data_IF_148593211477
#
_entry.id   IF_148593211477
#
_cell.length_a   1.000
_cell.length_b   1.000
_cell.length_c   1.000
_cell.angle_alpha   90.00
_cell.angle_beta   90.00
_cell.angle_gamma   90.00
#
_symmetry.space_group_name_H-M   'P 1'
#
loop_
_entity.id
_entity.type
_entity.pdbx_description
1 polymer ?
#
# COMPACT_ATOMS: atom_id res chain seq x y z
N UNK A 1 -22.46 26.36 5.48
CA UNK A 1 -21.14 26.70 5.27
C UNK A 1 -19.54 25.78 5.83
N UNK A 2 -19.89 26.04 7.59
CA UNK A 2 -19.09 25.41 8.65
C UNK A 2 -19.14 23.71 8.47
N UNK A 3 -19.79 23.03 8.01
CA UNK A 3 -19.98 21.98 8.12
C UNK A 3 -19.64 20.96 6.59
N UNK A 4 -19.30 22.07 5.85
CA UNK A 4 -18.58 21.54 4.39
C UNK A 4 -17.04 21.43 4.75
N UNK A 5 -16.65 22.77 4.95
CA UNK A 5 -15.44 23.18 5.93
C UNK A 5 -14.84 21.54 6.27
N UNK A 6 -15.36 21.38 7.14
CA UNK A 6 -14.93 20.44 8.17
C UNK A 6 -15.00 19.11 7.55
N UNK A 7 -15.95 18.69 7.08
CA UNK A 7 -15.57 17.20 5.70
C UNK A 7 -14.63 17.37 5.05
N UNK A 8 -14.30 18.48 4.27
CA UNK A 8 -12.92 19.31 3.47
C UNK A 8 -11.54 18.99 4.33
N UNK A 9 -11.48 19.30 5.60
CA UNK A 9 -10.44 19.19 6.14
C UNK A 9 -10.67 17.55 6.87
N UNK A 10 -11.27 17.12 6.86
CA UNK A 10 -11.05 15.46 7.61
C UNK A 10 -10.85 15.11 5.90
N UNK A 11 -11.10 15.08 5.26
CA UNK A 11 -10.56 14.52 3.65
C UNK A 11 -9.07 14.34 3.35
N UNK A 12 -8.38 15.63 3.43
CA UNK A 12 -7.53 16.07 2.96
C UNK A 12 -7.04 15.33 4.12
N UNK A 13 -7.12 15.12 5.40
CA UNK A 13 -6.33 14.50 6.66
C UNK A 13 -6.10 12.80 6.39
N UNK A 14 -7.01 12.55 5.72
CA UNK A 14 -7.18 11.22 5.77
C UNK A 14 -6.78 10.60 4.21
N UNK A 15 -6.68 12.07 3.27
CA UNK A 15 -5.65 11.10 1.98
C UNK A 15 -4.66 11.36 2.22
N UNK A 16 -4.24 12.29 3.36
CA UNK A 16 -2.32 12.05 3.65
C UNK A 16 -1.75 11.36 4.24
N UNK A 17 -2.74 10.29 5.05
CA UNK A 17 -2.68 9.26 5.90
C UNK A 17 -2.59 8.22 5.02
N UNK A 18 -3.89 8.39 3.98
CA UNK A 18 -3.66 6.76 3.28
C UNK A 18 -2.49 7.17 2.35
N UNK A 19 -1.77 7.88 1.54
CA UNK A 19 -0.74 8.36 0.96
C UNK A 19 0.30 7.96 1.79
N UNK A 20 1.02 8.39 2.94
CA UNK A 20 1.70 8.01 3.70
C UNK A 20 1.66 6.63 3.86
N UNK A 21 0.56 5.56 4.34
CA UNK A 21 0.55 4.35 4.63
C UNK A 21 0.37 3.55 3.12
N UNK A 22 0.20 3.82 2.13
CA UNK A 22 0.38 3.32 0.74
C UNK A 22 1.91 3.76 0.35
N UNK A 23 2.55 4.12 0.81
CA UNK A 23 3.86 4.23 0.74
C UNK A 23 4.90 3.79 1.15
N UNK A 24 4.74 3.68 2.47
CA UNK A 24 5.14 2.36 3.62
C UNK A 24 5.13 1.12 3.36
N UNK A 25 3.78 1.09 3.34
CA UNK A 25 3.18 -0.92 3.01
C UNK A 25 4.22 -0.87 1.37
N UNK A 26 3.94 -0.20 0.64
CA UNK A 26 4.74 -0.04 -0.77
C UNK A 26 6.09 -0.20 -0.73
N UNK A 27 6.53 0.17 0.08
CA UNK A 27 8.45 0.15 -0.10
C UNK A 27 8.31 -1.12 1.09
N UNK A 28 7.70 -1.32 1.98
CA UNK A 28 7.69 -2.73 2.60
C UNK A 28 7.86 -3.89 2.28
N UNK A 29 6.58 -4.10 1.03
CA UNK A 29 6.55 -5.14 0.39
C UNK A 29 7.59 -5.03 -0.59
N UNK A 30 7.92 -4.31 -0.97
CA UNK A 30 9.06 -4.27 -2.15
C UNK A 30 10.51 -4.55 -1.68
N UNK A 31 10.67 -3.97 -0.80
CA UNK A 31 11.93 -4.61 0.31
C UNK A 31 11.94 -6.29 0.72
N UNK A 32 10.66 -6.93 1.28
CA UNK A 32 10.18 -8.17 1.71
C UNK A 32 10.71 -8.60 0.02
N UNK A 33 10.12 -8.56 -0.91
CA UNK A 33 9.83 -9.38 -2.68
C UNK A 33 11.34 -9.80 -2.87
N UNK A 34 12.10 -8.06 -2.38
CA UNK A 34 13.31 -8.48 -3.00
C UNK A 34 14.77 -9.37 -2.04
N UNK A 35 14.71 -9.05 -0.93
CA UNK A 35 14.70 -10.05 0.29
C UNK A 35 14.74 -11.22 -0.43
N UNK A 36 13.46 -11.80 -0.39
CA UNK A 36 13.03 -13.28 -0.75
C UNK A 36 13.88 -13.73 -2.00
N UNK A 37 13.22 -13.06 -3.18
CA UNK A 37 14.01 -13.31 -4.64
C UNK A 37 15.72 -13.28 -4.58
N UNK A 38 16.86 -12.42 -4.24
CA UNK A 38 18.07 -12.76 -3.19
C UNK A 38 18.24 -14.11 -2.86
N UNK A 39 17.37 -13.82 -1.68
CA UNK A 39 17.58 -15.20 -1.19
C UNK A 39 17.37 -16.36 -2.08
N UNK A 40 16.30 -16.83 -2.93
CA UNK A 40 15.60 -17.80 -3.84
C UNK A 40 17.02 -17.86 -4.99
N UNK A 41 17.73 -16.93 -5.10
CA UNK A 41 19.22 -17.31 -5.98
C UNK A 41 20.45 -17.49 -5.67
N UNK A 42 20.50 -16.65 -4.60
CA UNK A 42 21.92 -17.02 -3.51
C UNK A 42 21.42 -18.78 -3.31
N UNK A 43 20.02 -19.02 -3.08
CA UNK A 43 19.81 -20.79 -2.83
C UNK A 43 20.53 -21.63 -4.10
N UNK A 44 19.47 -21.29 -5.13
CA UNK A 44 19.80 -21.70 -6.84
C UNK A 44 21.49 -21.64 -6.85
N UNK A 45 22.61 -20.96 -6.61
CA UNK A 45 23.92 -20.97 -6.96
C UNK A 45 24.31 -21.73 -5.89
N UNK A 46 24.17 -21.67 -4.97
CA UNK A 46 24.40 -22.84 -4.03
C UNK A 46 24.42 -24.57 -4.30
N UNK A 47 23.21 -24.49 -4.72
CA UNK A 47 22.92 -26.29 -5.12
C UNK A 47 23.77 -26.11 -6.36
N UNK A 48 23.71 -25.55 -7.44
CA UNK A 48 24.19 -25.50 -8.56
C UNK A 48 25.99 -25.92 -8.08
N UNK A 49 26.25 -25.20 -7.25
CA UNK A 49 28.12 -25.60 -6.72
C UNK A 49 28.48 -26.39 -6.07
N UNK A 50 27.69 -26.78 -5.28
CA UNK A 50 27.65 -28.04 -4.39
C UNK A 50 27.53 -29.36 -4.56
N UNK A 51 26.64 -29.33 -5.93
CA UNK A 51 26.37 -30.83 -6.67
C UNK A 51 27.47 -31.30 -7.48
N UNK A 52 28.45 -30.15 -8.00
CA UNK A 52 29.69 -30.56 -8.56
C UNK A 52 31.02 -31.14 -8.30
N UNK A 53 30.85 -31.84 -6.68
CA UNK A 53 31.60 -32.03 -6.00
C UNK A 53 31.25 -33.87 -5.71
N UNK A 54 30.82 -33.94 -4.71
CA UNK A 54 30.60 -34.74 -4.01
C UNK A 54 29.02 -35.18 -3.08
N UNK A 55 28.69 -35.95 -3.26
CA UNK A 55 27.46 -36.83 -2.91
C UNK A 55 26.30 -35.98 -2.07
N UNK A 56 25.01 -36.31 -1.93
CA UNK A 56 24.11 -35.72 -1.22
C UNK A 56 24.14 -34.45 -0.60
N UNK A 57 24.05 -33.08 -1.21
CA UNK A 57 23.48 -32.03 -0.68
C UNK A 57 22.71 -31.67 0.48
N UNK A 58 23.32 -31.28 1.49
CA UNK A 58 22.75 -31.17 2.68
C UNK A 58 21.44 -30.44 2.37
N UNK A 59 19.95 -30.44 2.28
CA UNK A 59 18.93 -30.32 2.13
C UNK A 59 19.22 -28.26 2.88
N UNK A 60 19.24 -27.77 1.67
CA UNK A 60 19.73 -26.44 1.61
C UNK A 60 18.29 -25.54 2.78
N UNK A 61 18.93 -24.99 3.40
CA UNK A 61 17.83 -24.68 4.37
C UNK A 61 18.15 -22.70 4.40
N UNK A 62 17.39 -22.41 4.41
CA UNK A 62 17.04 -20.90 4.65
C UNK A 62 16.92 -20.12 5.73
N UNK A 63 17.23 -19.26 6.49
CA UNK A 63 17.02 -18.67 7.41
C UNK A 63 16.19 -17.34 7.86
N UNK A 64 15.05 -17.50 8.02
CA UNK A 64 13.49 -16.39 7.85
C UNK A 64 13.74 -16.42 8.87
N UNK A 65 13.63 -15.15 9.57
CA UNK A 65 13.27 -14.70 10.95
C UNK A 65 13.56 -15.45 12.28
N UNK A 66 15.02 -16.22 12.24
CA UNK A 66 15.68 -17.07 13.08
C UNK A 66 15.24 -18.62 12.39
N UNK A 67 14.26 -18.86 12.02
CA UNK A 67 13.98 -20.42 11.55
C UNK A 67 14.44 -20.83 10.31
N UNK A 68 15.13 -22.02 10.69
CA UNK A 68 15.11 -23.14 9.18
C UNK A 68 14.74 -23.58 8.24
N UNK A 69 14.28 -22.78 6.96
CA UNK A 69 13.26 -23.33 6.30
C UNK A 69 13.71 -23.70 5.44
N UNK A 70 12.81 -25.10 4.61
CA UNK A 70 14.02 -25.97 4.03
C UNK A 70 12.97 -25.55 2.17
N UNK A 71 13.70 -24.89 1.81
CA UNK A 71 12.62 -25.00 0.03
C UNK A 71 12.65 -25.89 -0.57
N UNK A 72 11.65 -26.67 -0.80
CA UNK A 72 11.55 -27.54 -1.96
C UNK A 72 12.93 -27.17 -3.44
N UNK A 73 13.46 -28.22 -3.75
CA UNK A 73 14.35 -27.77 -4.97
C UNK A 73 14.70 -29.33 -5.49
N UNK A 74 14.83 -29.18 -6.61
CA UNK A 74 15.52 -30.34 -7.75
C UNK A 74 16.42 -29.54 -8.68
N UNK A 75 17.58 -30.41 -9.34
CA UNK A 75 18.23 -30.34 -10.29
C UNK A 75 18.27 -31.60 -11.52
N UNK A 76 18.60 -30.95 -12.41
CA UNK A 76 18.23 -31.50 -13.69
C UNK A 76 19.76 -31.31 -14.74
N UNK A 77 19.97 -32.85 -14.99
CA UNK A 77 20.94 -32.56 -15.83
C UNK A 77 20.97 -33.18 -17.36
N UNK A 78 20.83 -31.97 -18.12
CA UNK A 78 20.68 -32.75 -19.45
C UNK A 78 21.93 -32.95 -20.62
N UNK A 79 21.59 -33.92 -20.98
CA UNK A 79 23.18 -34.57 -22.14
C UNK A 79 22.46 -34.97 -23.25
N UNK A 80 22.60 -33.65 -24.26
CA UNK A 80 21.77 -34.19 -25.80
C UNK A 80 19.99 -33.47 -25.73
N UNK A 81 20.16 -35.15 -26.07
CA UNK A 81 18.41 -35.14 -25.63
C UNK A 81 17.29 -35.59 -24.52
N UNK A 82 18.83 -36.22 -23.60
CA UNK A 82 18.24 -36.84 -22.63
C UNK A 82 18.47 -35.96 -21.11
N UNK A 83 17.06 -36.39 -20.53
CA UNK A 83 17.66 -35.24 -18.91
C UNK A 83 17.37 -36.16 -17.42
N UNK A 84 17.93 -35.90 -16.60
CA UNK A 84 18.13 -36.97 -15.62
C UNK A 84 18.28 -35.86 -14.82
N UNK A 85 17.30 -36.30 -13.49
CA UNK A 85 16.80 -35.78 -12.14
C UNK A 85 18.05 -36.47 -11.30
N UNK A 86 19.27 -35.12 -11.06
CA UNK A 86 20.23 -35.79 -9.96
C UNK A 86 19.96 -35.68 -8.64
N UNK A 87 19.14 -34.57 -8.30
CA UNK A 87 19.07 -34.07 -6.63
C UNK A 87 17.55 -34.01 -6.53
N UNK A 88 16.80 -34.00 -5.14
CA UNK A 88 15.96 -33.20 -5.21
C UNK A 88 15.06 -33.53 -3.91
N UNK A 89 14.20 -32.44 -3.55
CA UNK A 89 13.08 -32.85 -2.35
C UNK A 89 11.44 -31.89 -2.85
N UNK A 90 11.50 -32.17 -3.81
CA UNK A 90 10.06 -31.80 -4.72
C UNK A 90 8.97 -32.92 -4.98
N UNK A 91 8.12 -33.31 -4.29
CA UNK A 91 6.95 -34.27 -4.72
C UNK A 91 6.60 -34.55 -5.76
N UNK A 92 6.60 -33.55 -6.54
CA UNK A 92 5.61 -33.90 -7.95
C UNK A 92 6.19 -34.13 -9.14
N UNK A 93 7.21 -34.53 -9.05
CA UNK A 93 8.44 -35.49 -9.91
C UNK A 93 8.11 -36.42 -10.71
N UNK A 94 7.02 -37.05 -9.70
CA UNK A 94 7.19 -38.50 -10.79
C UNK A 94 6.29 -38.26 -12.13
N UNK A 95 5.98 -37.55 -12.63
CA UNK A 95 5.04 -37.50 -13.65
C UNK A 95 6.17 -36.81 -14.79
N UNK A 96 6.66 -37.69 -15.85
CA UNK A 96 7.45 -37.38 -17.16
C UNK A 96 6.95 -36.31 -17.85
N UNK A 97 5.91 -35.63 -18.11
CA UNK A 97 5.18 -34.90 -18.53
C UNK A 97 5.27 -33.78 -18.18
N UNK A 98 5.15 -33.45 -16.75
CA UNK A 98 5.05 -32.12 -15.88
C UNK A 98 6.47 -31.78 -16.50
N UNK A 99 8.01 -32.39 -16.43
CA UNK A 99 9.32 -32.48 -16.24
C UNK A 99 9.59 -32.23 -17.94
N UNK A 100 8.94 -32.75 -18.49
CA UNK A 100 9.24 -32.06 -20.27
C UNK A 100 8.37 -31.20 -20.04
N UNK A 101 7.47 -30.45 -20.28
CA UNK A 101 7.12 -29.41 -19.82
C UNK A 101 7.90 -28.20 -19.27
N UNK A 102 8.40 -28.32 -17.84
CA UNK A 102 9.10 -27.31 -17.82
C UNK A 102 10.02 -27.10 -18.47
N UNK A 103 11.25 -28.36 -18.58
CA UNK A 103 12.40 -28.46 -19.43
C UNK A 103 12.14 -27.38 -20.95
N UNK A 104 10.96 -27.84 -21.78
CA UNK A 104 10.61 -27.46 -22.69
C UNK A 104 10.49 -25.69 -22.67
N UNK A 105 9.76 -25.25 -21.65
CA UNK A 105 9.69 -23.78 -21.01
C UNK A 105 10.99 -22.98 -20.61
N UNK A 106 11.81 -23.48 -19.98
CA UNK A 106 13.50 -23.14 -19.65
C UNK A 106 14.04 -22.87 -20.75
N UNK A 107 14.50 -24.20 -21.62
CA UNK A 107 14.64 -24.54 -23.06
C UNK A 107 14.88 -23.25 -24.05
N UNK A 108 13.28 -22.61 -24.25
CA UNK A 108 12.03 -22.11 -25.27
C UNK A 108 13.44 -19.93 -25.10
N UNK A 109 13.31 -20.20 -23.51
CA UNK A 109 13.45 -19.02 -23.05
C UNK A 109 14.83 -18.84 -23.36
N UNK A 110 15.82 -19.56 -23.55
CA UNK A 110 17.76 -19.36 -23.51
C UNK A 110 17.88 -18.35 -22.47
N UNK A 111 17.68 -18.11 -21.43
CA UNK A 111 18.02 -17.74 -20.90
C UNK A 111 18.94 -18.29 -19.10
N UNK A 112 19.64 -17.66 -18.82
CA UNK A 112 20.75 -18.62 -17.63
C UNK A 112 19.78 -18.29 -16.37
N UNK A 113 19.12 -17.41 -16.07
CA UNK A 113 17.84 -17.90 -15.30
C UNK A 113 16.14 -17.31 -15.43
N UNK A 114 15.65 -17.53 -14.88
CA UNK A 114 14.00 -17.38 -15.44
C UNK A 114 13.17 -18.09 -14.09
N UNK A 115 11.88 -17.67 -14.60
CA UNK A 115 10.73 -18.30 -13.76
C UNK A 115 9.95 -19.24 -14.59
N UNK A 116 9.55 -20.03 -14.17
CA UNK A 116 8.14 -20.62 -14.99
C UNK A 116 6.96 -20.69 -13.57
N UNK A 117 6.07 -19.87 -14.22
CA UNK A 117 4.81 -19.27 -13.54
C UNK A 117 3.94 -19.97 -13.57
N UNK A 118 3.77 -21.11 -14.50
CA UNK A 118 2.57 -22.50 -14.29
C UNK A 118 2.74 -22.97 -13.55
N UNK A 119 4.30 -23.27 -13.03
CA UNK A 119 4.34 -24.59 -11.86
C UNK A 119 5.31 -23.96 -10.60
N UNK A 120 5.51 -22.43 -10.76
CA UNK A 120 5.47 -21.56 -9.59
C UNK A 120 7.13 -21.79 -9.29
N UNK A 121 8.01 -22.45 -10.12
CA UNK A 121 9.12 -22.88 -10.03
C UNK A 121 10.39 -21.64 -10.84
N UNK A 122 11.26 -21.43 -9.95
CA UNK A 122 12.80 -20.49 -10.56
C UNK A 122 13.83 -21.40 -10.82
N UNK A 123 14.40 -21.51 -11.96
CA UNK A 123 15.62 -21.53 -12.15
C UNK A 123 16.59 -20.91 -12.71
N UNK A 124 17.74 -21.93 -12.31
CA UNK A 124 19.54 -21.01 -12.98
C UNK A 124 19.76 -22.45 -13.87
N UNK A 125 20.35 -22.12 -14.63
CA UNK A 125 21.00 -22.92 -15.51
C UNK A 125 22.52 -22.44 -15.64
N UNK A 126 23.31 -23.64 -15.68
CA UNK A 126 24.77 -23.61 -15.95
C UNK A 126 24.98 -24.58 -16.91
N UNK A 127 25.81 -24.20 -17.65
CA UNK A 127 26.74 -24.89 -19.33
C UNK A 127 28.30 -25.21 -18.03
N UNK A 128 27.84 -26.55 -18.44
CA UNK A 128 29.39 -26.97 -18.10
C UNK A 128 30.20 -27.47 -19.48
N UNK A 129 29.71 -27.59 -20.51
CA UNK A 129 30.72 -27.50 -21.79
C UNK A 129 29.99 -29.57 -21.96
N UNK A 130 29.80 -30.21 -21.51
CA UNK A 130 29.62 -31.90 -21.66
C UNK A 130 28.41 -31.56 -21.12
N UNK A 131 27.33 -30.92 -20.37
CA UNK A 131 25.85 -31.14 -19.89
C UNK A 131 25.91 -29.73 -19.56
N UNK A 132 24.61 -29.61 -19.63
CA UNK A 132 23.83 -28.37 -19.47
C UNK A 132 22.22 -28.94 -17.62
N UNK A 133 23.21 -28.01 -16.99
CA UNK A 133 22.70 -28.36 -15.50
C UNK A 133 21.54 -27.02 -14.84
N UNK A 134 20.86 -27.81 -14.82
CA UNK A 134 19.26 -27.14 -14.27
C UNK A 134 18.82 -27.21 -12.92
N UNK A 135 19.05 -26.15 -11.97
CA UNK A 135 18.19 -26.23 -10.72
C UNK A 135 17.33 -25.35 -10.45
N UNK A 136 16.03 -25.85 -9.60
CA UNK A 136 15.42 -25.55 -9.54
C UNK A 136 14.53 -25.20 -8.17
N UNK A 137 14.01 -24.02 -8.04
CA UNK A 137 13.07 -23.57 -6.37
C UNK A 137 12.18 -23.74 -6.45
N UNK A 138 11.16 -23.94 -5.86
CA UNK A 138 9.65 -23.57 -5.90
C UNK A 138 9.53 -22.08 -4.87
N UNK A 139 8.83 -21.48 -5.73
CA UNK A 139 8.56 -20.13 -4.82
C UNK A 139 7.04 -20.20 -4.34
N UNK A 140 6.51 -21.39 -4.43
CA UNK A 140 5.05 -21.31 -3.31
C UNK A 140 5.19 -20.89 -2.39
N UNK A 141 5.94 -21.31 -1.37
CA UNK A 141 6.02 -20.80 0.06
C UNK A 141 6.25 -18.62 -0.13
N UNK A 142 7.16 -18.51 -1.18
CA UNK A 142 7.59 -16.98 -1.44
C UNK A 142 6.27 -16.12 -1.50
N UNK A 143 5.21 -17.08 -2.66
CA UNK A 143 4.10 -16.15 -3.07
C UNK A 143 2.89 -16.30 -2.00
N UNK A 144 2.73 -17.46 -0.99
CA UNK A 144 1.92 -17.40 0.34
C UNK A 144 2.20 -15.89 1.22
N UNK A 145 3.78 -16.13 1.26
CA UNK A 145 4.31 -15.33 2.12
C UNK A 145 3.63 -14.07 1.72
N UNK A 146 3.92 -13.37 0.57
CA UNK A 146 4.08 -12.40 0.16
C UNK A 146 1.92 -11.78 0.06
N UNK A 147 1.25 -12.79 -0.28
CA UNK A 147 -0.09 -12.92 0.34
C UNK A 147 -0.55 -12.67 1.38
N UNK A 148 -0.25 -13.07 1.76
CA UNK A 148 0.11 -12.59 4.13
C UNK A 148 0.00 -11.53 4.20
N UNK A 149 1.53 -11.62 3.62
CA UNK A 149 1.93 -9.57 4.14
C UNK A 149 0.85 -8.70 3.76
N UNK A 150 0.50 -8.88 2.53
CA UNK A 150 -0.25 -7.92 1.93
C UNK A 150 -1.52 -7.98 2.53
N UNK A 151 -2.65 -9.13 2.74
CA UNK A 151 -3.74 -9.39 3.38
C UNK A 151 -3.57 -8.72 5.06
N UNK A 152 -2.30 -9.08 5.58
CA UNK A 152 -2.16 -8.64 7.27
C UNK A 152 -1.83 -6.51 7.20
N UNK A 153 -1.05 -6.29 5.44
CA UNK A 153 -1.31 -4.99 5.39
C UNK A 153 -2.58 -4.13 5.86
N UNK A 154 -3.21 -4.80 4.49
CA UNK A 154 -4.90 -4.18 4.31
C UNK A 154 -5.37 -3.86 5.97
N UNK A 155 -5.39 -5.27 6.21
CA UNK A 155 -6.22 -5.22 7.48
C UNK A 155 -5.86 -4.00 8.67
N UNK A 156 -4.68 -3.46 8.60
CA UNK A 156 -3.77 -2.60 9.65
C UNK A 156 -3.98 -1.57 9.07
N UNK A 157 -4.11 -1.19 7.41
CA UNK A 157 -4.36 -0.20 7.19
C UNK A 157 -5.75 0.83 7.24
N UNK A 158 -6.75 -0.77 7.10
CA UNK A 158 -7.99 -0.36 7.36
C UNK A 158 -8.67 0.09 8.77
N UNK A 159 -7.82 -0.99 9.71
CA UNK A 159 -8.05 -0.78 11.33
C UNK A 159 -7.37 1.14 11.85
N UNK A 160 -6.50 1.33 10.62
CA UNK A 160 -5.55 2.38 11.21
C UNK A 160 -6.66 3.70 10.61
N UNK A 161 -7.22 3.01 9.27
CA UNK A 161 -8.19 4.39 8.86
C UNK A 161 -9.27 4.73 9.67
N UNK A 162 -9.84 3.41 10.25
CA UNK A 162 -10.91 3.76 11.02
C UNK A 162 -10.54 4.35 12.13
N UNK A 163 -9.77 4.09 13.07
CA UNK A 163 -9.13 4.86 14.23
C UNK A 163 -8.54 6.13 13.95
N UNK A 164 -8.26 6.62 12.62
CA UNK A 164 -7.85 8.20 12.80
C UNK A 164 -9.38 8.47 12.12
N UNK A 165 -9.82 7.98 11.41
CA UNK A 165 -11.26 8.89 11.00
C UNK A 165 -11.66 9.48 12.24
N UNK A 166 -11.80 8.85 13.28
CA UNK A 166 -12.57 8.86 14.50
C UNK A 166 -12.56 10.22 14.84
N UNK A 167 -10.66 9.43 15.03
CA UNK A 167 -10.39 10.79 15.76
C UNK A 167 -10.18 12.26 14.95
N UNK A 168 -9.76 12.11 14.02
CA UNK A 168 -10.58 13.46 13.05
C UNK A 168 -11.80 14.17 13.30
N UNK A 169 -12.60 12.83 12.96
CA UNK A 169 -13.99 13.76 13.36
C UNK A 169 -14.03 14.10 14.78
N UNK A 170 -13.60 13.81 15.70
CA UNK A 170 -13.36 14.36 17.34
C UNK A 170 -13.03 15.61 17.17
N UNK A 171 -11.66 15.66 16.86
CA UNK A 171 -10.68 17.10 16.44
C UNK A 171 -11.76 18.11 15.87
N UNK A 172 -11.70 17.48 14.59
CA UNK A 172 -12.79 18.65 14.12
C UNK A 172 -14.13 19.36 14.67
N UNK A 173 -14.51 18.85 15.34
CA UNK A 173 -15.54 19.22 16.51
C UNK A 173 -14.90 19.86 17.08
N UNK A 174 -14.27 19.36 17.53
CA UNK A 174 -13.73 20.41 19.13
C UNK A 174 -13.32 21.36 18.50
N UNK A 175 -12.63 21.55 17.16
CA UNK A 175 -11.71 22.94 17.01
C UNK A 175 -12.75 24.18 16.47
N UNK A 176 -13.87 23.47 15.95
CA UNK A 176 -15.16 24.15 15.57
C UNK A 176 -16.00 25.06 16.30
N UNK A 177 -16.18 24.27 17.25
CA UNK A 177 -17.34 25.02 18.13
C UNK A 177 -16.99 26.09 18.83
N UNK A 178 -15.66 26.13 19.70
CA UNK A 178 -15.27 28.17 19.34
C UNK A 178 -15.85 28.57 18.33
N UNK A 179 -15.23 28.37 17.50
CA UNK A 179 -15.66 29.56 15.71
C UNK A 179 -17.11 29.84 15.97
N UNK A 180 -17.95 28.70 16.31
CA UNK A 180 -19.52 28.78 16.12
C UNK A 180 -20.31 29.50 16.83
N UNK A 181 -19.69 29.51 17.98
CA UNK A 181 -19.58 30.42 19.21
C UNK A 181 -19.83 31.76 18.94
N UNK A 182 -18.70 32.43 18.25
CA UNK A 182 -17.98 34.01 17.80
C UNK A 182 -19.04 34.10 16.93
N UNK A 183 -19.63 33.42 15.95
CA UNK A 183 -20.15 33.77 14.98
C UNK A 183 -21.70 33.94 15.32
N UNK A 184 -22.08 33.18 16.28
CA UNK A 184 -23.83 33.48 16.67
C UNK A 184 -23.37 34.26 17.41
N UNK A 185 -22.40 34.62 18.39
CA UNK A 185 -22.70 36.21 19.32
C UNK A 185 -22.06 37.33 18.14
N UNK A 186 -21.15 37.58 17.10
CA UNK A 186 -20.90 38.47 16.08
C UNK A 186 -22.67 38.56 15.49
N UNK A 187 -22.80 37.62 14.89
CA UNK A 187 -24.79 38.07 14.61
C UNK A 187 -25.62 38.43 14.87
N UNK A 188 -25.79 37.92 16.21
CA UNK A 188 -26.65 38.27 17.63
C UNK A 188 -26.18 39.93 18.18
N UNK A 189 -25.03 40.51 17.92
CA UNK A 189 -24.81 41.81 18.03
C UNK A 189 -24.70 42.22 17.09
N UNK A 190 -24.48 42.30 16.16
CA UNK A 190 -24.89 42.95 14.92
C UNK A 190 -26.50 42.94 14.91
N UNK A 191 -27.26 42.37 15.19
CA UNK A 191 -28.85 41.95 14.73
C UNK A 191 -29.65 43.52 16.25
N UNK A 192 -28.75 43.10 17.19
CA UNK A 192 -29.13 43.56 18.51
C UNK A 192 -29.04 45.31 17.96
N UNK A 193 -27.26 45.73 17.88
CA UNK A 193 -27.25 47.07 17.21
C UNK A 193 -27.93 47.56 16.09
N UNK A 194 -28.18 46.92 15.25
CA UNK A 194 -29.36 47.26 14.33
C UNK A 194 -30.53 47.59 14.59
N UNK A 195 -31.23 46.90 15.80
CA UNK A 195 -32.20 47.53 16.22
C UNK A 195 -32.07 48.61 17.37
N UNK A 196 -31.27 48.79 18.54
CA UNK A 196 -31.20 49.66 19.04
C UNK A 196 -30.64 51.01 18.35
N UNK A 197 -30.21 51.07 17.21
CA UNK A 197 -29.47 52.33 16.07
C UNK A 197 -30.78 52.99 15.69
N UNK A 198 -32.14 51.88 14.79
CA UNK A 198 -32.92 51.86 14.25
C UNK A 198 -34.05 52.88 14.82
N UNK A 199 -34.44 52.84 16.33
CA UNK A 199 -34.72 53.81 17.26
C UNK A 199 -34.38 55.19 17.67
N UNK A 200 -33.37 55.61 17.53
CA UNK A 200 -32.62 57.11 17.76
C UNK A 200 -32.94 57.43 15.69
N UNK A 201 -32.43 56.77 15.16
CA UNK A 201 -32.54 57.17 13.57
C UNK A 201 -33.75 57.43 12.87
N UNK A 202 -34.98 56.59 13.90
CA UNK A 202 -36.44 57.00 13.41
C UNK A 202 -36.82 58.73 13.91
N UNK A 203 -36.40 58.75 15.27
CA UNK A 203 -36.77 59.56 16.15
C UNK A 203 -36.54 61.29 15.77
N UNK A 204 -34.86 60.75 14.89
CA UNK A 204 -33.67 62.04 14.29
C UNK A 204 -34.66 62.58 13.28
N UNK A 205 -35.09 61.16 12.14
CA UNK A 205 -35.84 61.36 11.16
C UNK A 205 -36.95 61.95 11.32
N UNK A 206 -38.03 61.82 12.23
CA UNK A 206 -39.05 62.13 12.46
C UNK A 206 -39.17 63.66 12.87
N UNK A 207 -38.34 63.93 13.97
CA UNK A 207 -38.09 65.43 14.10
C UNK A 207 -37.35 66.34 12.97
N UNK A 208 -36.65 65.43 11.72
CA UNK A 208 -36.11 66.42 10.36
C UNK A 208 -37.02 66.59 9.75
N UNK A 209 -38.43 65.60 9.68
CA UNK A 209 -39.46 65.88 8.64
C UNK A 209 -40.28 66.88 9.55
N UNK A 210 -40.63 66.84 10.47
CA UNK A 210 -41.45 68.14 11.62
C UNK A 210 -40.85 69.28 11.25
N UNK A 211 -39.33 69.56 11.38
CA UNK A 211 -38.95 70.74 10.98
C UNK A 211 -38.68 71.62 9.33
N UNK A 212 -38.49 70.30 8.59
CA UNK A 212 -38.89 70.65 7.44
C UNK A 212 -40.14 71.00 6.95
N UNK A 213 -41.01 70.79 7.83
CA UNK A 213 -42.82 71.12 7.44
C UNK A 213 -42.96 72.19 8.05
N UNK A 214 -42.15 72.38 9.15
CA UNK A 214 -42.82 74.14 9.59
C UNK A 214 -42.26 75.29 8.77
N UNK A 215 -40.94 74.87 8.63
CA UNK A 215 -39.93 75.55 7.32
C UNK A 215 -41.08 76.17 6.60
N UNK A 216 -41.78 75.18 6.28
CA UNK A 216 -42.38 75.44 4.51
C UNK A 216 -44.11 76.37 4.79
N UNK A 217 -44.27 75.87 5.96
CA UNK A 217 -45.14 77.11 6.82
C UNK A 217 -44.81 78.47 7.07
N UNK A 218 -43.60 78.80 6.64
CA UNK A 218 -44.10 80.61 7.09
C UNK A 218 -42.94 81.00 6.15
N UNK A 219 -43.69 80.94 4.70
CA UNK A 219 -43.27 81.48 3.54
C UNK A 219 -44.54 82.73 3.67
N UNK A 220 -44.07 83.98 4.50
CA UNK A 220 -45.22 85.49 4.39
C UNK A 220 -45.12 85.53 2.90
N UNK A 221 -46.40 85.62 2.55
CA UNK A 221 -46.62 86.64 0.85
C UNK A 221 -46.20 87.61 0.90
#
# INVERSE_FOLDING_TARGET
MIRKLRWKFVAVCMGLVALVLSAVFGAAYHAVRQNIEDLSRQMLYQVLREDSGRGAVPNPTIEIGGDRVLLPYFTVNIWGDTAYITSGTYADLENTDTLRDILSQCLEQEAAEGTVNEYHLRYLSMDNGLYRKLAFVDMSMEQAVLRRLVRSYLLIALGAMLVLLGIAAAASRWVTRPVEKAWKQQRQFLSDASHELKTPLTVILSNAELLEGAGLAEKPA
#
